data_IF_345438684135
#
_entry.id   IF_345438684135
#
_cell.length_a   1.000
_cell.length_b   1.000
_cell.length_c   1.000
_cell.angle_alpha   90.00
_cell.angle_beta   90.00
_cell.angle_gamma   90.00
#
_symmetry.space_group_name_H-M   'P 1'
#
loop_
_entity.id
_entity.type
_entity.pdbx_description
1 polymer ?
#
# COMPACT_ATOMS: atom_id res chain seq x y z
N UNK A 1 35.48 -8.62 0.02
CA UNK A 1 34.61 -8.74 0.29
C UNK A 1 33.49 -8.88 0.33
N UNK A 2 33.46 -8.13 0.41
CA UNK A 2 32.58 -8.82 0.10
C UNK A 2 31.44 -9.09 0.77
N UNK A 3 30.89 -8.79 0.44
CA UNK A 3 29.54 -9.67 0.21
C UNK A 3 28.55 -9.92 1.01
N UNK A 4 29.59 -9.54 1.92
CA UNK A 4 27.83 -9.40 3.46
C UNK A 4 27.28 -8.18 3.40
N UNK A 5 27.96 -7.32 2.75
CA UNK A 5 26.88 -5.71 2.45
C UNK A 5 25.53 -6.38 1.90
N UNK A 6 25.73 -7.56 0.76
CA UNK A 6 23.98 -7.85 -0.21
C UNK A 6 23.49 -8.41 0.63
N UNK A 7 24.18 -9.69 1.79
CA UNK A 7 23.03 -10.15 2.30
C UNK A 7 22.40 -9.32 3.11
N UNK A 8 23.25 -8.11 3.68
CA UNK A 8 22.32 -7.44 4.55
C UNK A 8 21.09 -6.89 3.74
N UNK A 9 21.45 -6.63 2.63
CA UNK A 9 20.40 -5.41 2.15
C UNK A 9 18.68 -6.68 2.36
N UNK A 10 19.25 -7.95 1.96
CA UNK A 10 18.00 -8.56 1.66
C UNK A 10 17.50 -8.48 2.94
N UNK A 11 17.66 -7.91 4.03
CA UNK A 11 17.22 -8.52 5.57
C UNK A 11 16.15 -7.02 5.92
N UNK A 12 17.06 -5.91 5.11
CA UNK A 12 17.08 -4.93 5.30
C UNK A 12 15.41 -4.26 5.00
N UNK A 13 14.73 -5.03 4.51
CA UNK A 13 13.67 -4.69 3.70
C UNK A 13 12.68 -5.53 4.53
N UNK A 14 11.26 -5.37 4.61
CA UNK A 14 9.64 -6.28 4.70
C UNK A 14 9.02 -5.90 3.89
N UNK A 15 7.99 -6.75 3.09
CA UNK A 15 6.31 -6.36 2.57
C UNK A 15 5.97 -6.99 3.30
N UNK A 16 4.41 -6.30 3.30
CA UNK A 16 3.18 -7.11 3.69
C UNK A 16 1.93 -6.65 2.80
N UNK A 17 1.24 -8.10 2.70
CA UNK A 17 0.34 -7.25 1.46
C UNK A 17 -1.38 -7.42 2.81
N UNK A 18 -2.06 -6.33 2.80
CA UNK A 18 -2.99 -5.59 3.29
C UNK A 18 -3.92 -5.25 2.35
N UNK A 19 -5.10 -6.32 2.80
CA UNK A 19 -6.70 -5.90 1.99
C UNK A 19 -7.57 -4.97 2.33
N UNK A 20 -7.97 -4.13 1.52
CA UNK A 20 -8.23 -2.67 1.75
C UNK A 20 -9.54 -2.98 2.09
N UNK A 21 -10.83 -2.17 3.05
CA UNK A 21 -11.74 -2.03 2.57
C UNK A 21 -12.35 -1.49 1.58
N UNK A 22 -13.41 -1.04 1.21
CA UNK A 22 -13.94 -0.46 0.21
C UNK A 22 -13.86 1.18 0.69
N UNK A 23 -13.21 2.04 -0.56
CA UNK A 23 -12.95 3.20 0.17
C UNK A 23 -14.04 4.37 -0.78
N UNK A 24 -14.14 5.45 1.02
CA UNK A 24 -15.21 6.36 0.05
C UNK A 24 -14.87 7.41 -1.53
N UNK A 25 -13.40 7.59 -1.32
CA UNK A 25 -13.01 7.87 -2.16
C UNK A 25 -11.22 8.13 -2.82
N UNK A 26 -10.79 8.38 -3.03
CA UNK A 26 -9.44 8.24 -4.04
C UNK A 26 -9.12 9.04 -3.18
N UNK A 27 -9.19 10.41 -2.26
CA UNK A 27 -8.39 11.37 -2.06
C UNK A 27 -7.97 10.93 -0.45
N UNK A 28 -9.39 10.30 -0.16
CA UNK A 28 -9.68 10.26 1.80
C UNK A 28 -8.42 8.97 1.80
N UNK A 29 -7.97 8.03 0.65
CA UNK A 29 -7.22 7.03 0.67
C UNK A 29 -5.60 7.60 0.86
N UNK A 30 -5.59 8.73 -0.15
CA UNK A 30 -4.23 8.94 -0.63
C UNK A 30 -3.64 10.06 0.86
N UNK A 31 -4.71 10.44 1.37
CA UNK A 31 -4.58 11.11 2.51
C UNK A 31 -3.98 10.19 3.96
N UNK A 32 -4.83 9.58 3.70
CA UNK A 32 -4.65 8.08 4.78
C UNK A 32 -3.11 7.54 4.69
N UNK A 33 -2.59 7.39 3.26
CA UNK A 33 -1.36 6.46 3.02
C UNK A 33 -1.03 7.74 3.51
N UNK A 34 -0.55 8.68 2.80
CA UNK A 34 0.10 9.74 3.18
C UNK A 34 0.91 9.66 4.67
N UNK A 35 -0.44 10.08 5.22
CA UNK A 35 -0.42 10.05 6.79
C UNK A 35 0.49 8.78 7.15
N UNK A 36 0.52 7.34 7.01
CA UNK A 36 0.89 6.29 7.39
C UNK A 36 2.57 6.25 6.89
N UNK A 37 2.74 6.52 5.48
CA UNK A 37 3.92 6.67 5.09
C UNK A 37 5.10 7.63 6.31
N UNK A 38 4.72 8.61 6.43
CA UNK A 38 5.16 9.97 7.57
C UNK A 38 5.08 8.66 8.76
N UNK A 39 4.22 8.24 9.41
CA UNK A 39 4.02 7.68 10.93
C UNK A 39 5.04 6.44 11.06
N UNK A 40 4.98 5.97 10.08
CA UNK A 40 6.08 4.39 10.08
C UNK A 40 6.67 4.01 9.01
N UNK A 41 7.30 5.27 8.56
CA UNK A 41 8.43 5.35 7.34
C UNK A 41 8.16 4.49 6.44
N UNK A 42 7.02 4.41 5.93
CA UNK A 42 6.96 3.27 4.66
C UNK A 42 7.70 3.80 3.36
N UNK A 43 8.58 3.61 2.70
CA UNK A 43 9.22 3.32 1.56
C UNK A 43 8.15 3.29 0.35
N UNK A 44 7.48 2.21 0.19
CA UNK A 44 6.68 1.96 -1.10
C UNK A 44 5.11 1.17 -0.84
N UNK A 45 4.39 2.09 -1.25
CA UNK A 45 2.84 1.09 -1.23
C UNK A 45 2.20 1.17 -3.21
N UNK A 46 1.91 -0.18 -3.19
CA UNK A 46 1.58 -0.53 -4.33
C UNK A 46 0.58 -1.30 -4.94
N UNK A 47 -0.88 -1.01 -5.23
CA UNK A 47 -1.93 -1.73 -5.07
C UNK A 47 -2.66 -1.13 -5.81
N UNK A 48 -4.23 -1.64 -5.58
CA UNK A 48 -5.50 -1.14 -5.60
C UNK A 48 -6.39 -1.10 -4.92
N UNK A 49 -7.60 -0.50 -5.07
CA UNK A 49 -8.75 -0.38 -4.30
C UNK A 49 -9.90 -0.01 -4.73
N UNK A 50 -11.18 -0.55 -4.18
CA UNK A 50 -12.71 -0.41 -4.75
C UNK A 50 -13.29 0.94 -4.01
N UNK A 51 -13.75 1.86 -4.56
CA UNK A 51 -14.18 3.28 -4.72
C UNK A 51 -16.08 2.93 -4.42
N UNK A 52 -16.37 2.97 -3.79
CA UNK A 52 -18.08 3.35 -3.40
C UNK A 52 -18.52 4.09 -4.85
N UNK A 53 -19.55 3.57 -5.70
CA UNK A 53 -20.07 3.85 -6.67
C UNK A 53 -19.35 4.07 -8.03
N UNK A 54 -18.12 3.54 -7.94
CA UNK A 54 -17.16 3.28 -8.69
C UNK A 54 -16.99 2.11 -9.17
N UNK A 55 -16.94 2.07 -11.42
CA UNK A 55 -16.84 0.44 -11.32
C UNK A 55 -15.58 0.32 -12.05
N UNK A 56 -14.50 1.63 -11.87
CA UNK A 56 -13.34 1.37 -12.14
C UNK A 56 -12.54 1.18 -11.08
N UNK A 57 -11.47 0.18 -11.24
CA UNK A 57 -10.79 -0.13 -9.97
C UNK A 57 -9.60 1.32 -9.65
N UNK A 58 -9.35 1.58 -8.58
CA UNK A 58 -9.06 2.64 -8.39
C UNK A 58 -6.53 2.18 -8.92
N UNK A 59 -6.18 2.57 -9.30
CA UNK A 59 -4.61 1.72 -8.99
C UNK A 59 -4.12 3.05 -8.08
N UNK A 60 -2.74 2.77 -6.99
CA UNK A 60 -2.35 2.78 -6.06
C UNK A 60 -1.06 3.00 -5.85
N UNK A 61 -0.31 3.98 -5.85
CA UNK A 61 1.34 4.12 -6.02
C UNK A 61 1.55 4.89 -4.65
N UNK A 62 2.59 4.57 -4.16
CA UNK A 62 3.70 5.83 -3.48
C UNK A 62 4.97 5.33 -3.16
N UNK A 63 5.75 6.27 -3.28
CA UNK A 63 7.12 6.35 -2.92
C UNK A 63 7.28 7.17 -1.52
N UNK A 64 7.64 6.58 -0.14
CA UNK A 64 7.43 7.79 0.54
C UNK A 64 5.99 8.08 0.87
N UNK A 65 5.58 9.75 0.91
CA UNK A 65 4.54 10.04 1.68
C UNK A 65 4.00 10.45 0.11
N UNK A 66 4.64 10.66 -0.91
CA UNK A 66 4.31 10.30 -2.26
C UNK A 66 3.56 9.86 -3.23
N UNK A 67 1.91 10.40 -2.75
CA UNK A 67 1.12 9.12 -3.13
C UNK A 67 0.05 9.18 -4.37
N UNK A 68 -0.07 8.25 -5.35
CA UNK A 68 -0.16 8.71 -6.65
C UNK A 68 -2.27 7.96 -6.68
N UNK A 69 -2.54 8.27 -7.25
CA UNK A 69 -3.67 7.62 -7.44
C UNK A 69 -4.64 7.43 -9.05
N UNK A 70 -4.72 6.77 -9.71
CA UNK A 70 -5.41 7.13 -11.19
C UNK A 70 -6.77 5.75 -11.08
N UNK A 71 -7.62 5.66 -11.72
CA UNK A 71 -8.48 4.69 -12.37
C UNK A 71 -7.77 4.48 -13.42
N UNK A 72 -8.07 2.82 -13.42
CA UNK A 72 -7.18 2.26 -14.62
C UNK A 72 -7.79 1.20 -15.33
N UNK A 73 -8.99 0.59 -14.63
CA UNK A 73 -9.85 -0.49 -15.70
C UNK A 73 -10.87 -0.72 -14.67
N UNK A 74 -12.63 -0.72 -15.20
CA UNK A 74 -13.31 -1.98 -14.80
C UNK A 74 -12.89 -3.33 -14.13
N UNK A 75 -13.37 -3.58 -13.16
CA UNK A 75 -13.62 -5.06 -12.13
C UNK A 75 -14.07 -5.82 -13.05
N UNK A 76 -13.10 -6.89 -13.19
CA UNK A 76 -13.15 -8.15 -14.30
C UNK A 76 -14.82 -9.11 -13.38
N UNK A 77 -15.30 -9.13 -14.53
CA UNK A 77 -16.95 -9.97 -13.75
C UNK A 77 -16.08 -11.17 -12.96
N UNK A 78 -14.80 -11.81 -13.36
CA UNK A 78 -14.58 -12.96 -12.28
C UNK A 78 -13.58 -13.06 -11.34
N UNK A 79 -13.20 -11.59 -11.24
CA UNK A 79 -12.48 -10.78 -10.11
C UNK A 79 -13.22 -10.48 -8.80
N UNK A 80 -12.74 -10.55 -7.54
CA UNK A 80 -13.72 -10.07 -6.64
C UNK A 80 -12.83 -8.27 -6.24
N UNK A 81 -14.11 -7.83 -6.26
CA UNK A 81 -14.43 -6.17 -5.95
C UNK A 81 -13.79 -6.11 -4.58
N UNK A 82 -12.42 -6.04 -4.51
CA UNK A 82 -11.50 -6.12 -3.52
C UNK A 82 -9.97 -5.60 -3.44
N UNK A 83 -10.08 -4.41 -2.63
CA UNK A 83 -8.66 -3.71 -2.52
C UNK A 83 -7.69 -4.24 -2.09
N UNK A 84 -6.42 -4.21 -2.67
CA UNK A 84 -5.20 -4.89 -2.02
C UNK A 84 -3.98 -4.07 -2.34
N UNK A 85 -2.87 -3.88 -0.87
CA UNK A 85 -1.87 -2.84 -1.24
C UNK A 85 -0.74 -4.23 -0.90
N UNK A 86 0.53 -3.74 -1.70
CA UNK A 86 1.76 -4.40 -0.97
C UNK A 86 2.34 -2.81 -0.36
N UNK A 87 2.41 -3.29 0.98
CA UNK A 87 3.25 -2.13 1.62
C UNK A 87 4.77 -2.74 2.07
N UNK A 88 5.67 -1.83 1.94
CA UNK A 88 7.19 -1.59 2.01
C UNK A 88 7.82 -1.42 2.62
N UNK A 89 8.46 -1.54 3.92
CA UNK A 89 9.30 -0.36 4.73
C UNK A 89 10.74 -1.02 5.21
N UNK A 90 11.41 -0.30 5.80
CA UNK A 90 12.84 -1.52 6.26
C UNK A 90 12.52 -1.95 7.85
N UNK A 91 13.05 -3.44 7.92
CA UNK A 91 12.55 -4.24 8.77
C UNK A 91 12.49 -3.75 10.10
N UNK A 92 12.95 -2.72 10.66
CA UNK A 92 13.21 -2.06 11.86
C UNK A 92 11.63 -0.99 12.01
N UNK A 93 11.18 -1.20 10.74
CA UNK A 93 10.24 -0.21 10.90
C UNK A 93 8.78 -0.43 9.97
N UNK A 94 9.18 -1.89 10.07
CA UNK A 94 7.97 -2.70 9.64
C UNK A 94 7.01 -3.02 11.06
N UNK A 95 5.94 -2.42 11.15
CA UNK A 95 4.72 -2.66 12.45
C UNK A 95 3.84 -3.09 11.61
N UNK A 96 3.57 -4.30 11.22
CA UNK A 96 2.30 -4.82 10.55
C UNK A 96 0.86 -4.31 10.72
N UNK A 97 0.80 -4.75 12.19
CA UNK A 97 -0.13 -4.50 12.95
C UNK A 97 -0.76 -3.04 12.75
N UNK A 98 -0.04 -2.09 13.07
CA UNK A 98 -0.05 -0.61 13.11
C UNK A 98 -0.81 -0.43 11.84
N UNK A 99 0.19 -1.01 10.80
CA UNK A 99 -0.08 -0.58 9.38
C UNK A 99 -1.62 -0.69 8.91
N UNK A 100 -1.82 -2.36 9.30
CA UNK A 100 -3.39 -3.15 8.91
C UNK A 100 -4.69 -1.83 9.77
N UNK A 101 -4.13 -1.36 10.92
CA UNK A 101 -5.22 -0.46 11.88
C UNK A 101 -5.19 0.62 10.90
N UNK A 102 -4.39 1.07 10.97
CA UNK A 102 -4.53 2.30 9.73
C UNK A 102 -5.25 2.29 8.52
N UNK A 103 -4.80 1.20 7.61
CA UNK A 103 -5.85 1.07 6.57
C UNK A 103 -7.09 0.41 6.31
N UNK A 104 -7.87 0.20 7.85
CA UNK A 104 -9.17 -0.40 7.98
C UNK A 104 -8.90 -1.78 7.90
N UNK A 105 -8.15 -2.52 7.54
CA UNK A 105 -7.79 -3.96 7.18
C UNK A 105 -7.96 -4.43 8.74
#
# INVERSE_FOLDING_TARGET
>A
HHDTAHDHDHEDFESIVVNLPEQTDASTLASKIETLAKQQNILRVKGYAAVTGKPMRLLVQAVGARVRTQFDRPWAPTEPRQGKVVVIAEHDDMNSEAIRTALGA
#
